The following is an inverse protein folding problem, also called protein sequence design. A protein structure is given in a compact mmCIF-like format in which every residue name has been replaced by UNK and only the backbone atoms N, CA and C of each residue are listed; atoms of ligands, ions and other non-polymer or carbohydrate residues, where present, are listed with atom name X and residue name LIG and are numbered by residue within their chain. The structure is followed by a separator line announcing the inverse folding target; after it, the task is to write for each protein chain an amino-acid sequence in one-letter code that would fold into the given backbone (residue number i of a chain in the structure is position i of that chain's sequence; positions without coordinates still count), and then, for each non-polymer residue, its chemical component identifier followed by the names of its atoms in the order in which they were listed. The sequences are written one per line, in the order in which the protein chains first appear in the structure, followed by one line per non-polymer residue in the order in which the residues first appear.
data_IF_520210761771
#
_entry.id   IF_520210761771
#
_cell.length_a   1.000
_cell.length_b   1.000
_cell.length_c   1.000
_cell.angle_alpha   90.00
_cell.angle_beta   90.00
_cell.angle_gamma   90.00
#
_symmetry.space_group_name_H-M   'P 1'
#
loop_
_entity.id
_entity.type
_entity.pdbx_description
1 polymer ?
#
# COMPACT_ATOMS: atom_id res chain seq x y z
N UNK A 1 -2.01 18.78 7.80
CA UNK A 1 -1.06 17.87 7.39
C UNK A 1 -0.62 17.53 6.24
N UNK A 2 0.30 17.34 4.94
CA UNK A 2 -0.10 17.28 4.10
C UNK A 2 -0.35 15.63 3.79
N UNK A 3 -0.91 14.85 3.06
CA UNK A 3 -1.43 13.68 3.07
C UNK A 3 -0.65 13.12 1.75
N UNK A 4 0.06 11.57 2.32
CA UNK A 4 0.89 11.08 1.63
C UNK A 4 -0.08 9.63 0.90
N UNK A 5 0.28 9.13 0.32
CA UNK A 5 -0.37 8.00 -0.49
C UNK A 5 0.70 6.84 -0.27
N UNK A 6 0.70 5.77 0.51
CA UNK A 6 1.08 4.61 0.47
C UNK A 6 0.81 3.52 -1.09
N UNK A 7 1.36 3.13 -2.23
CA UNK A 7 1.41 2.00 -3.23
C UNK A 7 1.93 0.95 -3.26
N UNK A 8 0.83 -0.05 -2.87
CA UNK A 8 2.04 -1.26 -3.03
C UNK A 8 1.55 -2.14 -3.77
N UNK A 9 3.36 -2.99 -3.77
CA UNK A 9 3.12 -3.69 -4.65
C UNK A 9 3.61 -5.05 -4.48
N UNK A 10 3.50 -6.08 -5.61
CA UNK A 10 4.14 -7.61 -4.89
C UNK A 10 2.91 -7.84 -3.92
N UNK A 11 3.40 -8.86 -3.08
CA UNK A 11 2.69 -9.24 -2.16
C UNK A 11 1.65 -10.39 -2.63
N UNK A 12 1.16 -11.33 -1.89
CA UNK A 12 0.51 -12.32 -2.31
C UNK A 12 -1.04 -12.73 -1.68
N UNK A 13 -1.91 -13.56 -2.24
CA UNK A 13 -3.19 -14.27 -1.57
C UNK A 13 -2.87 -14.82 -0.73
N UNK A 14 -3.03 -15.32 0.92
CA UNK A 14 -2.35 -16.22 1.77
C UNK A 14 -3.33 -17.07 1.22
N UNK A 15 -2.03 -18.44 0.90
CA UNK A 15 -2.75 -19.90 0.73
C UNK A 15 -3.93 -20.66 1.61
N UNK A 16 -3.53 -20.28 2.81
CA UNK A 16 -4.48 -20.87 3.78
C UNK A 16 -4.89 -20.08 4.68
N UNK A 17 -6.25 -20.13 5.76
CA UNK A 17 -6.73 -18.98 6.51
C UNK A 17 -5.69 -18.95 7.69
N UNK A 18 -4.94 -19.59 8.11
CA UNK A 18 -4.31 -19.55 9.05
C UNK A 18 -2.96 -18.58 9.25
N UNK A 19 -2.75 -18.50 7.42
CA UNK A 19 -2.14 -17.29 7.16
C UNK A 19 -3.01 -16.12 6.76
N UNK A 20 -3.95 -16.50 6.02
CA UNK A 20 -4.82 -15.18 6.18
C UNK A 20 -5.13 -14.54 7.19
N UNK A 21 -5.11 -15.35 8.46
CA UNK A 21 -5.72 -14.49 9.83
C UNK A 21 -4.09 -14.01 10.68
N UNK A 22 -2.94 -14.17 10.54
CA UNK A 22 -1.66 -13.90 10.53
C UNK A 22 -1.85 -12.83 9.89
N UNK A 23 -1.88 -12.49 8.51
CA UNK A 23 -2.07 -11.49 7.69
C UNK A 23 -2.36 -10.37 7.70
N UNK A 24 -4.10 -11.12 8.10
CA UNK A 24 -4.71 -9.45 8.38
C UNK A 24 -4.53 -8.52 10.33
N UNK A 25 -4.23 -9.96 10.96
CA UNK A 25 -3.86 -9.27 12.33
C UNK A 25 -2.50 -8.57 12.10
N UNK A 26 -1.53 -8.74 11.52
CA UNK A 26 -0.14 -7.71 11.22
C UNK A 26 -0.58 -6.66 10.13
N UNK A 27 -1.71 -6.62 9.62
CA UNK A 27 -2.12 -5.07 9.03
C UNK A 27 -3.18 -4.86 9.97
N UNK A 28 -4.08 -5.29 10.37
CA UNK A 28 -4.85 -4.79 12.01
C UNK A 28 -3.88 -3.44 12.71
N UNK A 29 -2.71 -4.69 13.47
CA UNK A 29 -1.99 -4.03 13.84
C UNK A 29 -0.97 -2.77 13.87
N UNK A 30 -0.55 -3.05 12.53
CA UNK A 30 -0.12 -1.34 11.74
C UNK A 30 -0.86 -0.39 11.51
N UNK A 31 -2.22 -1.11 11.10
CA UNK A 31 -3.40 0.17 11.17
C UNK A 31 -3.39 0.88 12.60
N UNK A 32 -3.48 0.31 13.40
CA UNK A 32 -3.70 0.73 14.86
C UNK A 32 -2.09 1.43 15.24
N UNK A 33 -0.84 0.92 15.21
CA UNK A 33 0.16 1.81 14.34
C UNK A 33 0.21 3.41 14.30
N UNK A 34 -0.39 3.38 13.19
CA UNK A 34 -0.69 4.53 12.37
C UNK A 34 -1.61 5.54 13.15
N UNK A 35 -2.58 4.72 13.95
CA UNK A 35 -3.46 5.80 14.48
C UNK A 35 -4.19 6.91 14.08
N UNK A 36 -4.16 8.06 14.60
CA UNK A 36 -4.87 8.90 14.04
C UNK A 36 -4.65 9.75 12.28
N UNK A 37 -3.03 9.69 12.23
CA UNK A 37 -2.36 9.68 10.97
C UNK A 37 -3.01 8.95 10.10
N UNK A 38 -3.40 7.44 9.99
CA UNK A 38 -4.37 6.88 9.30
C UNK A 38 -5.48 7.67 8.39
N UNK A 39 -5.31 8.21 7.02
CA UNK A 39 -6.61 8.75 6.47
C UNK A 39 -7.36 8.20 5.83
N UNK A 40 -6.81 6.74 5.10
CA UNK A 40 -7.70 5.90 4.47
C UNK A 40 -7.29 4.85 4.34
N UNK A 41 -7.64 3.74 5.10
CA UNK A 41 -6.95 2.49 5.40
C UNK A 41 -7.26 1.59 4.01
N UNK A 42 -7.46 2.20 2.91
CA UNK A 42 -7.52 1.88 1.39
C UNK A 42 -8.09 0.80 1.63
N UNK A 43 -7.75 0.05 0.15
CA UNK A 43 -7.91 -1.50 0.12
C UNK A 43 -6.97 -2.30 -1.02
N UNK A 44 -7.62 -3.64 -0.64
CA UNK A 44 -6.47 -4.75 -1.50
C UNK A 44 -7.07 -3.87 -3.49
N UNK A 45 -6.47 -4.40 -4.27
CA UNK A 45 -6.82 -3.88 -5.92
C UNK A 45 -6.65 -5.32 -6.71
N UNK A 46 -7.30 -5.44 -7.26
CA UNK A 46 -7.24 -6.85 -8.82
C UNK A 46 -6.65 -6.54 -9.85
N UNK A 47 -6.66 -7.29 -10.60
CA UNK A 47 -5.75 -6.92 -11.60
C UNK A 47 -5.60 -5.86 -12.44
N UNK A 48 -4.48 -4.75 -12.76
CA UNK A 48 -4.84 -3.71 -13.31
C UNK A 48 -4.43 -3.60 -14.78
N UNK A 49 -5.06 -2.42 -15.52
CA UNK A 49 -4.37 -2.65 -16.54
C UNK A 49 -3.76 -1.42 -16.86
N UNK A 50 -2.57 -0.58 -17.80
CA UNK A 50 -2.16 0.64 -17.70
C UNK A 50 -2.67 1.14 -19.05
N UNK A 51 -3.19 2.46 -19.04
CA UNK A 51 -3.40 3.37 -20.68
C UNK A 51 -2.19 4.21 -20.33
N UNK A 52 -1.64 4.16 -21.90
CA UNK A 52 -0.61 4.94 -22.62
C UNK A 52 -1.37 5.97 -23.75
N UNK A 53 -0.39 6.54 -23.73
CA UNK A 53 -0.89 7.27 -25.00
C UNK A 53 -0.89 5.70 -26.26
N UNK A 54 0.02 5.08 -26.31
CA UNK A 54 -0.14 4.08 -27.75
C UNK A 54 -0.79 2.75 -27.26
N UNK A 55 -2.05 2.87 -26.20
CA UNK A 55 -2.83 2.38 -25.65
C UNK A 55 -3.24 1.92 -24.50
N UNK A 56 -3.67 -0.07 -24.79
CA UNK A 56 -3.59 -0.44 -23.34
C UNK A 56 -2.63 -1.63 -22.91
N UNK A 57 -2.05 -1.85 -21.57
CA UNK A 57 -1.20 -2.83 -21.39
C UNK A 57 -2.00 -3.70 -20.31
N UNK A 58 -2.10 -4.75 -20.83
CA UNK A 58 -2.66 -5.64 -19.39
C UNK A 58 -1.59 -5.37 -18.28
N UNK A 59 -2.26 -5.88 -17.11
CA UNK A 59 -1.27 -6.55 -15.86
C UNK A 59 -0.87 -5.45 -15.31
N UNK A 60 -1.15 -4.37 -15.60
CA UNK A 60 -0.82 -3.08 -14.63
C UNK A 60 0.62 -2.45 -15.11
N UNK A 61 1.62 -3.42 -16.67
CA UNK A 61 3.00 -3.03 -16.37
C UNK A 61 3.41 -4.02 -15.65
N UNK A 62 5.02 -3.35 -16.06
CA UNK A 62 5.90 -4.14 -14.73
C UNK A 62 6.45 -3.56 -13.27
N UNK A 63 5.48 -2.96 -12.78
CA UNK A 63 5.32 -3.23 -11.41
C UNK A 63 3.89 -2.31 -11.02
N UNK A 64 2.71 -3.62 -11.37
CA UNK A 64 1.24 -3.35 -11.21
C UNK A 64 0.73 -2.87 -9.50
N UNK A 65 0.09 -2.15 -9.13
CA UNK A 65 -0.80 -2.03 -7.86
C UNK A 65 -1.28 -3.23 -7.34
N UNK A 66 -1.05 -3.69 -5.85
CA UNK A 66 -1.63 -4.84 -5.51
C UNK A 66 -2.40 -3.50 -3.91
N UNK A 67 -2.65 -2.89 -3.46
CA UNK A 67 -3.30 -1.75 -3.14
C UNK A 67 -2.88 -0.37 -2.60
N UNK A 68 -3.60 -0.24 -1.81
CA UNK A 68 -3.26 1.60 -1.34
C UNK A 68 -3.34 1.98 0.45
N UNK A 69 -3.10 3.01 0.42
CA UNK A 69 -3.28 3.13 2.38
C UNK A 69 -2.90 4.71 1.53
N UNK A 70 -3.93 5.92 2.31
CA UNK A 70 -3.59 6.70 2.61
C UNK A 70 -3.56 7.27 3.87
N UNK A 71 -2.35 7.96 4.41
CA UNK A 71 -2.06 8.65 5.72
C UNK A 71 -1.72 10.16 5.77
N UNK A 72 -1.49 10.83 6.57
CA UNK A 72 -1.66 12.21 7.03
C UNK A 72 -0.39 12.27 7.84
N UNK A 73 1.36 13.43 7.14
CA UNK A 73 2.24 12.73 8.17
C UNK A 73 2.73 14.49 7.91
N UNK A 74 3.32 14.98 8.73
CA UNK A 74 4.29 16.03 8.74
C UNK A 74 5.63 16.23 7.65
N UNK A 75 5.92 15.16 7.36
CA UNK A 75 6.98 14.98 6.14
C UNK A 75 7.00 14.01 5.38
N UNK A 76 8.13 13.90 4.50
CA UNK A 76 8.17 12.70 3.57
C UNK A 76 8.90 11.52 4.74
N UNK A 77 9.71 12.10 5.67
CA UNK A 77 10.59 11.41 6.50
C UNK A 77 9.39 10.50 7.43
N UNK A 78 8.41 11.17 8.13
CA UNK A 78 7.66 10.68 9.19
C UNK A 78 6.34 9.90 8.23
N UNK A 79 6.24 9.87 7.16
CA UNK A 79 5.59 9.07 5.99
C UNK A 79 6.50 7.83 5.73
N UNK A 80 7.35 7.94 5.73
CA UNK A 80 8.82 6.74 5.48
C UNK A 80 8.85 5.70 6.62
N UNK A 81 9.01 6.25 7.65
CA UNK A 81 8.79 5.61 8.75
C UNK A 81 7.22 5.04 9.57
N UNK A 82 6.31 5.24 8.95
CA UNK A 82 5.05 4.51 9.06
C UNK A 82 5.51 3.38 8.41
N UNK A 83 5.65 3.61 6.72
CA UNK A 83 5.66 2.24 5.45
C UNK A 83 6.51 1.59 5.68
N UNK A 84 7.62 1.74 6.67
CA UNK A 84 8.53 0.77 6.96
C UNK A 84 8.15 -0.06 7.87
N UNK A 85 6.71 0.05 8.31
CA UNK A 85 6.06 -1.16 9.26
C UNK A 85 5.07 -1.98 8.52
N UNK A 86 4.91 -1.62 7.03
CA UNK A 86 3.61 -2.55 7.09
C UNK A 86 3.88 -3.93 6.38
N UNK A 87 3.10 -4.49 6.26
CA UNK A 87 3.21 -6.20 6.68
C UNK A 87 3.64 -6.67 5.24
N UNK A 88 2.98 -5.93 4.09
CA UNK A 88 3.77 -6.12 2.74
C UNK A 88 5.15 -6.53 2.24
N UNK A 89 6.25 -5.78 3.43
CA UNK A 89 7.38 -5.86 3.33
C UNK A 89 7.86 -6.87 3.09
N UNK A 90 7.40 -7.73 4.11
CA UNK A 90 7.70 -9.14 4.60
C UNK A 90 7.43 -10.14 2.97
N UNK A 91 6.54 -10.02 2.41
CA UNK A 91 5.61 -10.83 1.73
C UNK A 91 5.78 -10.86 0.20
N UNK A 92 6.15 -11.99 -0.33
CA UNK A 92 6.77 -12.10 -1.74
C UNK A 92 6.97 -10.79 -2.64
N UNK A 93 8.08 -10.08 -2.37
CA UNK A 93 8.66 -9.08 -2.63
C UNK A 93 7.95 -8.00 -2.84
N UNK A 94 7.44 -7.57 -1.92
CA UNK A 94 6.36 -6.56 -1.52
C UNK A 94 7.04 -5.21 -1.64
N UNK A 95 6.58 -4.14 -1.79
CA UNK A 95 7.21 -2.76 -1.68
C UNK A 95 6.15 -1.80 -1.16
N UNK A 96 6.56 -0.74 -0.91
CA UNK A 96 5.74 0.29 -0.51
C UNK A 96 6.30 1.65 -1.79
N UNK A 97 5.50 2.15 -2.16
CA UNK A 97 6.10 3.45 -3.08
C UNK A 97 5.21 4.51 -1.87
N UNK A 98 5.75 5.28 -1.82
CA UNK A 98 5.38 6.44 -1.23
C UNK A 98 5.61 7.76 -1.51
N UNK A 99 4.35 8.85 -1.65
CA UNK A 99 4.73 9.87 -2.77
C UNK A 99 3.64 10.51 -1.53
N UNK A 100 3.66 12.19 -1.73
CA UNK A 100 3.00 13.15 -1.23
C UNK A 100 1.96 13.42 -2.19
N UNK A 101 0.66 13.82 -1.93
CA UNK A 101 -0.97 14.00 -2.51
C UNK A 101 -0.53 15.44 -2.36
N UNK A 102 -0.01 16.04 -3.29
CA UNK A 102 0.26 17.78 -4.17
C UNK A 102 -1.88 18.25 -4.16
N UNK A 103 -1.97 19.06 -2.78
CA UNK A 103 -2.90 19.95 -3.02
C UNK A 103 -3.20 20.66 -4.33
N UNK A 104 -4.40 20.67 -5.09
CA UNK A 104 -4.57 21.57 -6.26
C UNK A 104 -5.00 22.65 -6.11
#
# INVERSE_FOLDING_TARGET
MPKFIFAYHGGGMPETPEEGERVMAAWTAWYEQIGPNLADGGAPVGMSKTVTENGIEDNGGANPLSGFTLVNADSMEAALEMAKGCPIIGDRNGTVEVAECMEM
#
